data_IF_637575082464
#
_entry.id   IF_637575082464
#
_cell.length_a   1.000
_cell.length_b   1.000
_cell.length_c   1.000
_cell.angle_alpha   90.00
_cell.angle_beta   90.00
_cell.angle_gamma   90.00
#
_symmetry.space_group_name_H-M   'P 1'
#
loop_
_entity.id
_entity.type
_entity.pdbx_description
1 polymer ?
#
# COMPACT_ATOMS: atom_id res chain seq x y z
N UNK A 1 7.10 12.77 10.27
CA UNK A 1 6.12 12.29 9.08
C UNK A 1 5.38 12.82 8.26
N UNK A 2 5.78 13.11 7.07
CA UNK A 2 5.02 13.75 6.37
C UNK A 2 3.35 13.25 5.92
N UNK A 3 2.30 14.09 6.02
CA UNK A 3 1.27 13.22 6.46
C UNK A 3 0.93 12.44 4.88
N UNK A 4 0.25 10.93 4.44
CA UNK A 4 0.03 10.57 3.14
C UNK A 4 -0.91 11.47 2.41
N UNK A 5 -0.45 11.29 1.86
CA UNK A 5 -1.26 12.16 0.27
C UNK A 5 -2.59 11.45 -0.09
N UNK A 6 -2.83 10.56 0.19
CA UNK A 6 -3.28 9.01 -0.60
C UNK A 6 -4.48 9.52 0.14
N UNK A 7 -6.04 9.04 -0.64
CA UNK A 7 -7.17 8.99 -0.03
C UNK A 7 -7.25 7.79 0.96
N UNK A 8 -7.59 8.32 2.28
CA UNK A 8 -7.45 7.26 3.48
C UNK A 8 -8.74 6.58 3.01
N UNK A 9 -7.96 5.07 3.95
CA UNK A 9 -9.06 4.14 4.15
C UNK A 9 -10.29 4.06 4.86
N UNK A 10 -11.44 3.15 4.98
CA UNK A 10 -10.79 1.71 4.09
C UNK A 10 -12.04 2.05 2.48
N UNK A 11 -10.66 0.89 2.11
CA UNK A 11 -11.38 0.71 0.52
C UNK A 11 -12.06 -0.57 0.09
N UNK A 12 -12.66 -0.23 -0.75
CA UNK A 12 -13.69 -1.82 -0.63
C UNK A 12 -13.63 -2.34 -2.34
N UNK A 13 -13.12 -3.79 -2.14
CA UNK A 13 -13.01 -3.87 -3.84
C UNK A 13 -14.71 -4.73 -4.27
N UNK A 14 -15.28 -4.18 -5.52
CA UNK A 14 -16.64 -4.33 -5.86
C UNK A 14 -15.65 -5.26 -7.32
N UNK A 15 -17.15 -6.23 -7.53
CA UNK A 15 -16.69 -7.18 -8.57
C UNK A 15 -17.85 -7.53 -9.44
N UNK A 16 -17.91 -6.73 -10.80
CA UNK A 16 -18.44 -6.88 -11.50
C UNK A 16 -17.87 -7.27 -12.85
N UNK A 17 -18.35 -6.76 -13.96
CA UNK A 17 -17.40 -7.43 -14.93
C UNK A 17 -15.72 -6.70 -15.42
N UNK A 18 -15.60 -6.27 -14.19
CA UNK A 18 -14.00 -5.54 -14.13
C UNK A 18 -14.30 -5.39 -12.57
N UNK A 19 -12.55 -5.50 -12.08
CA UNK A 19 -12.53 -5.25 -10.39
C UNK A 19 -12.30 -3.34 -10.46
N UNK A 20 -13.30 -2.87 -9.76
CA UNK A 20 -13.39 -1.78 -8.88
C UNK A 20 -12.74 -1.90 -7.41
N UNK A 21 -12.19 -0.73 -7.28
CA UNK A 21 -11.75 -0.40 -5.81
C UNK A 21 -12.11 1.02 -5.70
N UNK A 22 -13.33 1.20 -4.67
CA UNK A 22 -13.45 2.40 -4.62
C UNK A 22 -13.67 2.85 -2.88
N UNK A 23 -13.65 4.36 -2.21
CA UNK A 23 -13.48 4.91 -1.27
C UNK A 23 -14.91 4.65 -0.69
N UNK A 24 -15.43 4.83 0.97
CA UNK A 24 -16.29 4.62 1.41
C UNK A 24 -17.31 5.87 0.27
N UNK A 25 -17.19 6.83 0.14
CA UNK A 25 -18.13 7.83 -0.28
C UNK A 25 -18.67 7.11 -1.74
N UNK A 26 -18.13 6.09 -2.33
CA UNK A 26 -18.36 6.11 -3.56
C UNK A 26 -17.09 6.08 -4.58
N UNK A 27 -15.87 7.06 -4.49
CA UNK A 27 -15.55 7.64 -4.94
C UNK A 27 -14.87 6.20 -5.73
N UNK A 28 -14.22 6.25 -6.89
CA UNK A 28 -13.48 4.74 -8.03
C UNK A 28 -12.09 5.60 -7.74
N UNK A 29 -11.05 4.80 -6.84
CA UNK A 29 -9.74 5.13 -6.50
C UNK A 29 -8.73 4.03 -7.56
N UNK A 30 -9.42 2.78 -8.14
CA UNK A 30 -8.48 2.03 -9.01
C UNK A 30 -9.78 1.18 -9.26
N UNK A 31 -9.33 1.04 -11.31
CA UNK A 31 -10.07 0.04 -11.97
C UNK A 31 -9.11 -0.72 -12.41
N UNK A 32 -9.28 -2.10 -12.26
CA UNK A 32 -8.66 -3.36 -12.82
C UNK A 32 -9.28 -3.83 -13.54
N UNK A 33 -8.61 -3.55 -15.06
CA UNK A 33 -8.98 -3.76 -16.28
C UNK A 33 -8.46 -5.06 -17.35
N UNK A 34 -9.16 -6.54 -17.37
CA UNK A 34 -8.76 -7.16 -18.04
C UNK A 34 -8.33 -7.08 -19.13
N UNK A 35 -7.18 -6.58 -19.83
CA UNK A 35 -6.41 -6.30 -20.96
C UNK A 35 -5.84 -7.35 -21.96
N UNK A 36 -5.97 -8.81 -20.98
CA UNK A 36 -5.68 -10.25 -21.33
C UNK A 36 -5.90 -11.21 -20.35
N UNK A 37 -5.81 -12.15 -21.07
CA UNK A 37 -6.50 -13.80 -20.29
C UNK A 37 -5.24 -13.36 -18.47
N UNK A 38 -4.26 -13.14 -18.75
CA UNK A 38 -3.35 -13.32 -18.43
C UNK A 38 -3.41 -12.50 -16.69
N UNK A 39 -4.11 -11.75 -16.26
CA UNK A 39 -4.62 -11.24 -14.78
C UNK A 39 -5.40 -11.61 -13.79
N UNK A 40 -5.10 -11.85 -12.77
CA UNK A 40 -6.28 -11.91 -11.60
C UNK A 40 -6.79 -10.72 -11.28
N UNK A 41 -7.99 -10.55 -11.86
CA UNK A 41 -8.16 -8.85 -11.58
C UNK A 41 -8.94 -9.06 -9.78
N UNK A 42 -9.45 -10.22 -9.25
CA UNK A 42 -10.11 -10.19 -8.32
C UNK A 42 -8.78 -9.88 -7.02
N UNK A 43 -7.86 -10.70 -7.21
CA UNK A 43 -6.84 -11.12 -6.51
C UNK A 43 -5.95 -9.23 -6.45
N UNK A 44 -5.52 -8.85 -7.48
CA UNK A 44 -5.41 -7.02 -7.68
C UNK A 44 -6.19 -6.39 -7.23
N UNK A 45 -7.59 -6.13 -7.19
CA UNK A 45 -8.46 -5.25 -6.83
C UNK A 45 -8.51 -5.65 -4.97
N UNK A 46 -8.16 -6.74 -4.55
CA UNK A 46 -8.03 -6.82 -3.74
C UNK A 46 -6.69 -6.25 -2.86
N UNK A 47 -5.67 -6.54 -2.99
CA UNK A 47 -4.59 -6.01 -2.86
C UNK A 47 -4.33 -4.87 -3.20
N UNK A 48 -4.78 -4.11 -3.89
CA UNK A 48 -5.15 -2.38 -3.99
C UNK A 48 -6.14 -1.83 -2.60
N UNK A 49 -6.99 -2.25 -2.77
CA UNK A 49 -8.39 -2.53 -0.98
C UNK A 49 -7.69 -2.21 -0.17
N UNK A 50 -6.03 -3.54 0.22
CA UNK A 50 -5.63 -3.36 1.65
C UNK A 50 -4.41 -2.61 1.61
N UNK A 51 -3.89 -1.19 0.44
CA UNK A 51 -3.15 -0.98 0.39
C UNK A 51 -2.95 0.26 1.48
N UNK A 52 -4.01 0.89 2.25
CA UNK A 52 -4.06 1.84 3.53
C UNK A 52 -3.42 0.72 4.74
N UNK A 53 -4.01 -0.24 4.89
CA UNK A 53 -4.21 -1.06 6.20
C UNK A 53 -2.18 -1.91 5.91
N UNK A 54 -1.85 -1.92 4.85
CA UNK A 54 -0.60 -2.48 4.15
C UNK A 54 0.83 -1.53 4.94
N UNK A 55 0.03 -0.14 3.95
CA UNK A 55 1.30 0.73 4.80
C UNK A 55 1.16 1.23 5.82
N UNK A 56 -0.16 1.18 6.68
CA UNK A 56 0.35 1.25 8.53
C UNK A 56 1.46 0.28 9.13
N UNK A 57 0.88 -0.33 8.51
CA UNK A 57 1.59 -2.11 8.81
C UNK A 57 3.56 -1.84 8.56
N UNK A 58 3.14 -1.16 7.57
CA UNK A 58 5.00 -1.41 7.21
C UNK A 58 5.23 -0.61 8.05
N UNK A 59 4.54 0.95 8.11
CA UNK A 59 5.20 2.35 9.53
C UNK A 59 5.22 1.33 10.56
N UNK A 60 4.51 0.56 11.09
CA UNK A 60 4.74 0.04 12.30
C UNK A 60 6.05 -0.83 12.79
N UNK A 61 6.18 -1.63 11.38
CA UNK A 61 7.62 -2.10 10.87
C UNK A 61 8.87 -1.56 10.96
N UNK A 62 8.55 -0.83 10.09
CA UNK A 62 9.50 0.34 10.02
C UNK A 62 10.18 1.06 11.47
N UNK A 63 9.16 1.58 12.52
CA UNK A 63 9.57 2.01 13.41
C UNK A 63 10.15 0.60 14.72
N UNK A 64 10.03 -0.41 13.95
CA UNK A 64 10.44 -1.98 15.21
C UNK A 64 12.16 -2.20 14.45
N UNK A 65 11.63 -1.86 13.34
CA UNK A 65 13.70 -1.81 12.73
C UNK A 65 14.35 -0.44 12.97
N UNK A 66 13.73 0.41 12.77
CA UNK A 66 14.57 1.20 13.60
C UNK A 66 14.87 1.52 14.87
N UNK A 67 13.82 0.88 15.89
CA UNK A 67 14.18 0.75 17.62
C UNK A 67 15.60 -0.32 17.56
N UNK A 68 15.84 -1.19 16.64
CA UNK A 68 16.65 -2.31 16.22
C UNK A 68 17.84 -2.06 15.49
N UNK A 69 18.37 -1.22 14.65
CA UNK A 69 19.32 -0.43 14.10
C UNK A 69 19.61 0.57 14.86
N UNK A 70 19.18 1.29 15.91
CA UNK A 70 19.71 2.34 16.70
C UNK A 70 20.50 1.09 18.08
N UNK A 71 19.86 -0.01 18.68
CA UNK A 71 20.59 -0.73 19.02
C UNK A 71 21.84 -1.34 18.40
N UNK A 72 21.90 -1.95 17.44
CA UNK A 72 22.66 -2.10 16.78
C UNK A 72 24.05 -1.60 16.38
N UNK A 73 23.46 -0.75 15.85
CA UNK A 73 24.65 0.43 15.75
C UNK A 73 24.68 0.67 14.25
N UNK A 74 24.15 0.06 13.05
CA UNK A 74 24.01 -0.24 11.67
C UNK A 74 22.91 -0.16 10.81
N UNK A 75 22.91 0.18 9.75
CA UNK A 75 21.24 0.05 8.94
C UNK A 75 21.26 -1.28 8.41
N UNK A 76 19.73 -2.36 8.44
CA UNK A 76 19.24 -3.13 7.85
C UNK A 76 18.74 -2.81 6.73
N UNK A 77 19.04 -4.09 5.68
CA UNK A 77 18.71 -4.10 4.33
C UNK A 77 17.40 -3.72 4.46
N UNK A 78 16.51 -4.08 5.19
CA UNK A 78 15.47 -4.41 5.98
C UNK A 78 14.26 -2.75 5.93
N UNK A 79 15.08 -2.22 6.78
CA UNK A 79 14.78 -0.61 6.58
C UNK A 79 14.93 -0.04 5.59
N UNK A 80 16.18 -0.30 5.06
CA UNK A 80 16.17 0.26 3.46
C UNK A 80 14.60 0.43 2.85
N UNK A 81 14.46 -1.27 2.80
CA UNK A 81 13.01 -1.60 1.28
C UNK A 81 12.26 -0.92 2.23
N UNK A 82 11.78 -0.98 3.67
CA UNK A 82 10.88 -0.32 3.96
C UNK A 82 10.63 1.67 3.82
N UNK A 83 11.59 2.05 4.34
CA UNK A 83 12.12 3.14 3.75
C UNK A 83 11.99 3.92 2.15
N UNK A 84 12.37 3.36 1.81
CA UNK A 84 11.97 3.81 0.34
C UNK A 84 10.47 2.74 -0.52
N UNK A 85 9.49 2.14 0.26
CA UNK A 85 8.59 1.92 0.03
C UNK A 85 7.47 2.54 0.05
N UNK A 86 8.05 2.89 1.68
CA UNK A 86 6.94 3.93 2.07
C UNK A 86 7.10 5.55 1.33
N UNK A 87 8.71 5.99 1.11
CA UNK A 87 9.20 7.15 0.07
C UNK A 87 8.18 7.14 -1.03
N UNK A 88 8.22 5.92 -1.73
CA UNK A 88 7.58 5.38 -3.00
C UNK A 88 5.85 5.95 -3.16
N UNK A 89 4.92 5.65 -1.92
CA UNK A 89 3.80 5.23 -1.39
C UNK A 89 3.76 6.84 -0.90
N UNK A 90 4.00 7.80 -0.99
CA UNK A 90 3.91 9.04 -0.20
C UNK A 90 4.44 10.39 -1.54
N UNK A 91 4.94 9.55 -2.91
CA UNK A 91 5.30 10.46 -3.36
C UNK A 91 6.73 10.91 -3.31
N UNK A 92 7.81 10.47 -2.85
CA UNK A 92 8.76 11.23 -2.51
C UNK A 92 9.87 10.74 -2.75
N UNK A 93 9.88 9.57 -3.81
CA UNK A 93 10.86 8.85 -4.33
C UNK A 93 10.56 8.76 -5.85
#
# INVERSE_FOLDING_TARGET
MSEAKFTKGPWRPEFKNIGYVQAENGAVIAKCQRLTSLCNLQANAHLIATAPELYEALNACLDLILSQEMQDGFESQQGHMARAALAKARGEA
#
